data_IF_228906471983
#
_entry.id   IF_228906471983
#
_cell.length_a   1.000
_cell.length_b   1.000
_cell.length_c   1.000
_cell.angle_alpha   90.00
_cell.angle_beta   90.00
_cell.angle_gamma   90.00
#
_symmetry.space_group_name_H-M   'P 1'
#
loop_
_entity.id
_entity.type
_entity.pdbx_description
1 polymer ?
#
# COMPACT_ATOMS: atom_id res chain seq x y z
N UNK A 1 -10.47 8.13 29.42
CA UNK A 1 -8.84 7.99 28.82
C UNK A 1 -8.09 6.52 29.34
N UNK A 2 -8.72 5.93 30.34
CA UNK A 2 -8.13 4.30 30.63
C UNK A 2 -8.94 3.51 29.86
N UNK A 3 -9.78 3.37 29.48
CA UNK A 3 -10.75 2.28 28.46
C UNK A 3 -10.07 2.51 26.87
N UNK A 4 -9.42 3.66 26.79
CA UNK A 4 -8.89 3.99 25.54
C UNK A 4 -7.31 3.17 25.37
N UNK A 5 -6.47 2.87 26.61
CA UNK A 5 -5.67 2.32 26.62
C UNK A 5 -5.43 0.58 27.04
N UNK A 6 -6.45 0.36 27.17
CA UNK A 6 -6.76 -0.88 27.43
C UNK A 6 -7.29 -2.12 26.23
N UNK A 7 -8.25 -1.29 25.14
CA UNK A 7 -8.40 -1.46 23.86
C UNK A 7 -6.96 -1.60 23.20
N UNK A 8 -6.13 -0.59 23.30
CA UNK A 8 -4.93 -0.77 22.25
C UNK A 8 -4.10 -1.90 22.75
N UNK A 9 -3.79 -1.94 23.99
CA UNK A 9 -3.14 -3.32 24.06
C UNK A 9 -3.64 -4.61 23.81
N UNK A 10 -5.09 -5.31 24.03
CA UNK A 10 -6.27 -6.03 23.35
C UNK A 10 -5.79 -5.89 21.91
N UNK A 11 -6.16 -4.86 21.34
CA UNK A 11 -6.04 -4.85 19.57
C UNK A 11 -4.48 -4.76 19.03
N UNK A 12 -3.77 -4.64 19.77
CA UNK A 12 -2.38 -5.05 19.67
C UNK A 12 -2.16 -6.70 18.93
N UNK A 13 -2.76 -7.04 20.52
CA UNK A 13 -2.49 -8.76 21.05
C UNK A 13 -3.30 -9.55 19.48
N UNK A 14 -4.40 -8.88 19.26
CA UNK A 14 -5.38 -9.32 17.80
C UNK A 14 -4.85 -9.09 17.08
N UNK A 15 -4.00 -8.06 16.49
CA UNK A 15 -3.18 -8.14 15.64
C UNK A 15 -1.98 -9.01 15.20
N UNK A 16 -1.40 -9.30 16.30
CA UNK A 16 -0.19 -10.05 16.29
C UNK A 16 -0.83 -11.62 15.71
N UNK A 17 -1.90 -11.79 16.73
CA UNK A 17 -2.66 -13.81 17.16
C UNK A 17 -3.03 -13.69 15.04
N UNK A 18 -4.02 -13.03 14.65
CA UNK A 18 -4.88 -13.10 13.33
C UNK A 18 -3.35 -12.71 12.53
N UNK A 19 -2.53 -12.49 12.53
CA UNK A 19 -1.39 -12.05 11.77
C UNK A 19 -0.54 -13.24 11.46
N UNK A 20 -0.54 -14.10 12.72
CA UNK A 20 0.09 -15.02 12.94
C UNK A 20 -0.75 -16.34 12.20
N UNK A 21 -1.93 -16.38 12.78
CA UNK A 21 -3.21 -17.44 12.25
C UNK A 21 -3.04 -17.30 10.68
N UNK A 22 -3.21 -15.95 10.03
CA UNK A 22 -3.16 -15.75 8.67
C UNK A 22 -1.93 -15.95 8.00
N UNK A 23 -1.08 -15.91 8.41
CA UNK A 23 0.71 -16.58 7.81
C UNK A 23 0.69 -17.60 7.69
N UNK A 24 -0.28 -18.78 9.14
CA UNK A 24 -0.12 -19.83 8.64
C UNK A 24 -0.78 -20.70 7.68
N UNK A 25 -1.89 -19.76 7.64
CA UNK A 25 -3.03 -20.26 6.12
C UNK A 25 -2.39 -19.94 4.75
N UNK A 26 -1.81 -18.68 4.84
CA UNK A 26 -1.57 -18.57 3.46
C UNK A 26 -0.56 -19.40 3.18
N UNK A 27 0.54 -19.60 3.97
CA UNK A 27 2.04 -20.99 4.39
C UNK A 27 1.78 -22.09 4.15
N UNK A 28 0.59 -22.64 4.16
CA UNK A 28 0.04 -23.96 3.90
C UNK A 28 -0.46 -23.88 2.79
N UNK A 29 -0.69 -22.94 2.23
CA UNK A 29 -1.01 -23.09 0.58
C UNK A 29 -2.56 -22.95 0.37
N UNK A 30 -3.44 -22.29 1.41
CA UNK A 30 -4.97 -22.90 1.41
C UNK A 30 -5.55 -21.93 0.09
N UNK A 31 -5.12 -20.91 -0.08
CA UNK A 31 -5.66 -19.77 -1.03
C UNK A 31 -5.23 -19.95 -2.71
N UNK A 32 -3.31 -20.86 -2.31
CA UNK A 32 -2.79 -21.21 -4.19
C UNK A 32 -2.08 -20.18 -4.30
N UNK A 33 -1.18 -20.59 -4.56
CA UNK A 33 0.28 -19.80 -5.14
C UNK A 33 0.34 -19.30 -6.59
N UNK A 34 0.93 -18.20 -6.95
CA UNK A 34 0.77 -17.17 -8.35
C UNK A 34 2.03 -17.55 -9.56
N UNK A 35 2.10 -16.78 -9.92
CA UNK A 35 3.02 -17.06 -11.63
C UNK A 35 4.40 -16.97 -10.77
N UNK A 36 4.27 -15.60 -10.15
CA UNK A 36 5.97 -15.50 -9.86
C UNK A 36 6.28 -16.42 -8.52
N UNK A 37 5.33 -17.15 -7.76
CA UNK A 37 5.95 -18.02 -6.75
C UNK A 37 6.70 -19.10 -7.61
N UNK A 38 5.80 -19.79 -8.33
CA UNK A 38 6.54 -20.88 -8.98
C UNK A 38 7.88 -20.49 -9.84
N UNK A 39 7.88 -19.01 -10.33
CA UNK A 39 8.84 -18.74 -11.37
C UNK A 39 10.31 -18.30 -10.32
N UNK A 40 10.10 -18.04 -9.15
CA UNK A 40 10.94 -17.32 -8.57
C UNK A 40 11.17 -17.92 -7.53
N UNK A 41 9.81 -17.61 -6.20
CA UNK A 41 9.82 -17.74 -4.75
C UNK A 41 9.73 -19.13 -3.91
N UNK A 42 9.23 -19.95 -4.94
CA UNK A 42 9.68 -21.37 -4.85
C UNK A 42 10.93 -22.09 -4.80
N UNK A 43 12.27 -21.26 -5.30
CA UNK A 43 13.60 -21.88 -5.25
C UNK A 43 14.13 -21.41 -4.20
N UNK A 44 14.83 -22.42 -3.39
CA UNK A 44 14.83 -22.24 -1.88
C UNK A 44 16.27 -21.08 -2.10
N UNK A 45 16.24 -19.76 -0.69
CA UNK A 45 17.15 -19.10 -0.76
C UNK A 45 17.76 -18.47 -1.45
N UNK A 46 16.92 -18.09 -2.86
CA UNK A 46 17.60 -17.53 -3.99
C UNK A 46 18.14 -16.05 -3.77
N UNK A 47 19.32 -15.96 -3.78
CA UNK A 47 20.09 -14.71 -4.30
C UNK A 47 20.28 -14.01 -5.61
N UNK A 48 18.93 -13.34 -6.17
CA UNK A 48 18.77 -12.71 -7.05
C UNK A 48 18.72 -11.35 -6.85
N UNK A 49 18.72 -10.27 -7.98
CA UNK A 49 18.56 -8.67 -7.83
C UNK A 49 19.60 -7.88 -7.52
N UNK A 50 19.52 -6.86 -7.94
CA UNK A 50 20.96 -6.03 -7.49
C UNK A 50 20.41 -5.72 -6.43
N UNK A 51 21.55 -4.89 -5.70
CA UNK A 51 21.40 -4.51 -3.83
C UNK A 51 20.44 -3.82 -3.58
N UNK A 52 19.35 -3.09 -4.05
CA UNK A 52 17.68 -2.81 -3.56
C UNK A 52 17.06 -4.24 -3.65
N UNK A 53 17.43 -4.94 -4.55
CA UNK A 53 16.26 -6.55 -4.37
C UNK A 53 16.58 -7.48 -3.91
N UNK A 54 17.74 -8.06 -3.56
CA UNK A 54 18.56 -9.21 -2.71
C UNK A 54 18.20 -9.26 -1.84
N UNK A 55 17.81 -8.33 -1.12
CA UNK A 55 17.72 -9.02 0.50
C UNK A 55 15.46 -8.77 0.50
N UNK A 56 15.02 -8.29 -0.45
CA UNK A 56 14.12 -8.54 -0.53
C UNK A 56 14.04 -10.46 -1.10
N UNK A 57 14.09 -10.98 -2.15
CA UNK A 57 14.15 -12.09 -2.62
C UNK A 57 15.04 -12.83 -1.27
N UNK A 58 15.96 -13.15 -0.62
CA UNK A 58 16.56 -13.87 0.53
C UNK A 58 15.39 -13.53 1.29
N UNK A 59 14.52 -12.67 2.28
CA UNK A 59 13.48 -12.78 2.92
C UNK A 59 12.23 -13.77 2.44
N UNK A 60 11.73 -13.42 1.07
CA UNK A 60 10.86 -13.77 0.35
C UNK A 60 11.18 -15.53 0.37
N UNK A 61 12.33 -16.20 -0.15
CA UNK A 61 12.58 -17.59 -0.86
C UNK A 61 13.52 -18.15 0.74
N UNK A 62 12.78 -17.22 1.63
CA UNK A 62 13.56 -18.11 2.95
C UNK A 62 13.54 -19.75 3.17
N UNK A 63 14.30 -20.64 2.84
CA UNK A 63 13.78 -22.13 3.10
C UNK A 63 14.86 -22.69 4.02
N UNK A 64 14.11 -23.61 5.08
CA UNK A 64 14.67 -24.36 6.15
C UNK A 64 14.58 -25.53 5.76
N UNK A 65 15.45 -26.30 6.37
CA UNK A 65 14.92 -28.09 5.78
C UNK A 65 13.93 -28.35 4.92
N UNK A 66 13.61 -27.45 3.63
CA UNK A 66 12.73 -28.00 2.87
C UNK A 66 11.44 -27.19 3.16
N UNK A 67 11.28 -26.78 4.02
CA UNK A 67 9.96 -25.53 3.96
C UNK A 67 10.02 -24.04 3.56
N UNK A 68 9.20 -23.85 2.83
CA UNK A 68 9.41 -22.27 2.38
C UNK A 68 8.71 -21.17 3.51
N UNK A 69 9.23 -21.07 5.11
CA UNK A 69 9.32 -19.99 5.62
C UNK A 69 9.26 -18.73 5.11
N UNK A 70 9.67 -18.07 4.26
CA UNK A 70 9.50 -17.00 3.62
C UNK A 70 8.43 -16.51 2.91
N UNK A 71 7.33 -17.41 3.17
CA UNK A 71 6.03 -17.28 2.73
C UNK A 71 5.24 -16.61 3.95
N UNK A 72 5.35 -17.52 4.87
CA UNK A 72 4.97 -17.03 6.23
C UNK A 72 5.64 -15.57 6.74
N UNK A 73 6.66 -15.64 6.76
CA UNK A 73 7.26 -14.20 7.13
C UNK A 73 6.70 -13.01 6.39
N UNK A 74 6.79 -13.40 5.13
CA UNK A 74 6.15 -12.06 4.24
C UNK A 74 4.59 -11.48 4.42
N UNK A 75 3.77 -12.96 4.58
CA UNK A 75 2.20 -12.71 5.41
C UNK A 75 2.11 -12.08 6.36
N UNK A 76 3.17 -12.46 7.50
CA UNK A 76 3.25 -12.30 8.72
C UNK A 76 3.32 -10.46 8.83
N UNK A 77 4.61 -10.29 8.30
CA UNK A 77 4.80 -8.67 8.15
C UNK A 77 3.46 -7.72 7.53
N UNK A 78 3.24 -8.54 6.13
CA UNK A 78 2.54 -7.37 5.41
C UNK A 78 0.98 -7.48 6.59
N UNK A 79 0.42 -8.64 7.16
CA UNK A 79 -0.82 -8.60 7.69
C UNK A 79 -0.51 -8.06 8.75
N UNK A 80 0.49 -7.43 9.54
CA UNK A 80 0.53 -6.49 10.76
C UNK A 80 0.55 -5.62 10.11
N UNK A 81 1.25 -4.79 9.40
CA UNK A 81 1.53 -3.70 9.00
C UNK A 81 0.38 -3.12 8.52
N UNK A 82 -0.90 -3.74 7.80
CA UNK A 82 -2.27 -3.39 7.30
C UNK A 82 -2.89 -3.31 8.63
N UNK A 83 -2.72 -4.19 9.47
CA UNK A 83 -3.94 -3.98 10.82
C UNK A 83 -3.38 -3.02 11.65
N UNK A 84 -1.90 -2.75 11.88
CA UNK A 84 -1.60 -1.53 12.42
C UNK A 84 -2.52 0.07 11.52
N UNK A 85 -2.01 0.21 10.09
CA UNK A 85 -2.23 1.12 9.38
C UNK A 85 -4.02 1.47 9.78
N UNK A 86 -4.79 0.17 9.53
CA UNK A 86 -6.32 0.18 9.47
C UNK A 86 -6.24 0.93 11.17
N UNK A 87 -5.94 0.50 11.83
CA UNK A 87 -6.19 0.96 13.02
C UNK A 87 -5.91 2.53 13.62
N UNK A 88 -4.81 2.69 12.80
CA UNK A 88 -4.11 3.92 13.22
C UNK A 88 -5.71 4.86 12.19
N UNK A 89 -6.10 5.05 11.58
CA UNK A 89 -6.97 5.50 10.75
C UNK A 89 -8.37 5.77 11.43
N UNK A 90 -8.77 4.82 11.49
CA UNK A 90 -9.88 4.78 12.60
C UNK A 90 -9.56 5.19 14.19
N UNK A 91 -8.50 5.41 14.29
CA UNK A 91 -8.65 6.02 15.71
C UNK A 91 -8.22 8.07 15.55
N UNK A 92 -7.54 8.13 14.22
CA UNK A 92 -8.04 9.37 14.06
C UNK A 92 -8.82 10.11 13.51
N UNK A 93 -9.90 9.30 13.08
CA UNK A 93 -11.56 9.52 13.05
C UNK A 93 -12.30 9.50 14.28
N UNK A 94 -11.47 9.34 15.46
CA UNK A 94 -12.32 8.80 16.81
C UNK A 94 -13.55 7.86 16.46
N UNK A 95 -13.29 7.14 15.45
CA UNK A 95 -14.55 6.43 15.23
C UNK A 95 -13.99 4.90 15.54
N UNK A 96 -13.22 4.38 16.39
CA UNK A 96 -12.62 3.24 16.97
C UNK A 96 -13.50 2.30 18.10
N UNK A 97 -13.85 1.32 16.80
CA UNK A 97 -14.74 -0.02 18.28
C UNK A 97 -14.17 -0.83 17.74
N UNK A 98 -13.74 -1.89 18.71
CA UNK A 98 -13.20 -3.01 18.29
C UNK A 98 -13.43 -3.98 17.51
N UNK A 99 -14.97 -4.52 17.45
CA UNK A 99 -15.64 -4.66 16.28
C UNK A 99 -15.36 -4.49 15.12
N UNK A 100 -15.51 -3.16 14.79
CA UNK A 100 -15.10 -2.59 13.27
C UNK A 100 -14.17 -2.80 13.03
N UNK A 101 -12.75 -2.75 14.11
CA UNK A 101 -11.37 -2.52 13.53
C UNK A 101 -11.27 -4.31 13.79
N UNK A 102 -11.94 -5.32 14.29
CA UNK A 102 -11.81 -6.40 13.44
C UNK A 102 -12.32 -6.95 12.28
N UNK A 103 -13.84 -6.50 11.66
CA UNK A 103 -14.18 -6.67 11.11
C UNK A 103 -13.46 -6.26 9.52
N UNK A 104 -12.85 -4.94 9.89
CA UNK A 104 -12.26 -4.30 8.72
C UNK A 104 -11.23 -4.72 8.58
N UNK A 105 -10.34 -5.10 9.89
CA UNK A 105 -8.74 -5.94 9.60
C UNK A 105 -8.90 -7.33 9.01
N UNK A 106 -9.99 -8.24 9.33
CA UNK A 106 -10.08 -9.47 8.82
C UNK A 106 -10.50 -9.55 7.51
N UNK A 107 -11.32 -8.46 6.83
CA UNK A 107 -11.65 -8.18 5.44
C UNK A 107 -11.00 -8.04 4.59
N UNK A 108 -9.80 -6.89 4.92
CA UNK A 108 -8.89 -6.61 4.18
C UNK A 108 -7.70 -7.09 4.43
N UNK A 109 -7.24 -8.16 5.11
CA UNK A 109 -6.02 -9.07 5.00
C UNK A 109 -6.63 -10.48 3.86
N UNK A 110 -8.27 -10.43 3.75
CA UNK A 110 -8.64 -11.20 2.53
C UNK A 110 -9.19 -10.57 1.47
N UNK A 111 -8.08 -9.32 1.07
CA UNK A 111 -8.62 -8.74 -0.30
C UNK A 111 -7.11 -9.09 -1.33
N UNK A 112 -7.57 -8.83 -2.49
CA UNK A 112 -6.83 -9.58 -3.59
C UNK A 112 -5.68 -8.31 -3.60
N UNK A 113 -5.04 -6.88 -2.80
CA UNK A 113 -4.28 -6.77 -2.45
C UNK A 113 -3.29 -7.25 -1.36
N UNK A 114 -3.72 -7.77 -0.56
CA UNK A 114 -3.26 -8.63 0.93
C UNK A 114 -3.01 -9.99 -0.26
N UNK A 115 -3.59 -10.37 -0.51
CA UNK A 115 -3.44 -12.10 -0.98
C UNK A 115 -2.54 -12.14 -1.84
N UNK A 116 -2.35 -11.23 -3.12
CA UNK A 116 -1.61 -11.32 -4.05
C UNK A 116 -0.30 -10.85 -3.84
N UNK A 117 -0.20 -9.78 -2.85
CA UNK A 117 1.26 -9.54 -2.64
C UNK A 117 1.62 -10.84 -1.22
N UNK A 118 1.18 -11.37 -1.17
CA UNK A 118 2.30 -12.67 -0.32
C UNK A 118 1.73 -13.97 -0.70
N UNK A 119 1.03 -14.52 -1.94
CA UNK A 119 1.15 -15.51 -2.55
C UNK A 119 1.82 -15.53 -4.42
N UNK A 120 1.95 -14.09 -4.69
CA UNK A 120 2.51 -14.09 -5.88
C UNK A 120 3.46 -12.85 -5.88
N UNK A 121 3.22 -11.42 -5.51
CA UNK A 121 4.47 -10.95 -5.59
C UNK A 121 4.85 -10.09 -4.68
N UNK A 122 5.66 -11.07 -3.60
CA UNK A 122 6.02 -11.50 -2.26
C UNK A 122 6.81 -10.27 -1.45
N UNK A 123 7.94 -9.94 -2.87
CA UNK A 123 8.96 -8.66 -2.33
C UNK A 123 7.81 -7.56 -2.25
N UNK A 124 7.37 -7.08 -3.57
CA UNK A 124 6.13 -5.95 -3.70
C UNK A 124 5.63 -5.88 -2.34
N UNK A 125 5.19 -6.69 -1.81
CA UNK A 125 4.20 -7.20 -0.18
C UNK A 125 5.04 -6.92 1.21
N UNK A 126 6.59 -7.05 1.11
CA UNK A 126 7.25 -6.94 2.34
C UNK A 126 7.31 -5.12 2.12
N UNK A 127 7.95 -4.65 0.95
CA UNK A 127 8.08 -2.94 0.55
C UNK A 127 6.91 -2.42 0.77
N UNK A 128 5.52 -2.95 0.53
CA UNK A 128 4.51 -2.18 0.75
C UNK A 128 4.09 -2.31 2.50
N UNK A 129 4.66 -3.08 3.19
CA UNK A 129 4.36 -3.36 4.64
C UNK A 129 5.28 -2.54 5.00
N UNK A 130 6.07 -2.12 4.73
CA UNK A 130 7.38 -1.06 5.37
C UNK A 130 6.74 0.27 5.02
N UNK A 131 6.13 0.48 3.67
CA UNK A 131 5.51 1.27 3.16
C UNK A 131 4.45 2.29 3.74
N UNK A 132 3.42 1.20 4.69
CA UNK A 132 2.23 1.08 5.58
C UNK A 132 2.92 1.32 6.62
N UNK A 133 3.80 1.24 7.30
CA UNK A 133 4.58 1.90 8.63
C UNK A 133 5.16 3.66 8.73
N UNK A 134 5.62 3.18 7.56
CA UNK A 134 6.32 5.05 7.20
C UNK A 134 5.00 5.60 7.08
N UNK A 135 4.09 5.36 6.29
CA UNK A 135 3.05 6.10 6.36
C UNK A 135 2.28 6.27 7.68
N UNK A 136 2.05 5.54 8.33
CA UNK A 136 1.68 5.87 9.99
C UNK A 136 2.74 6.46 10.58
N UNK A 137 4.05 6.28 10.25
CA UNK A 137 4.90 7.41 11.50
C UNK A 137 5.23 8.70 10.95
N UNK A 138 4.66 9.02 9.41
CA UNK A 138 4.54 9.93 9.43
C UNK A 138 3.29 10.81 9.46
N UNK A 139 2.19 9.96 9.69
CA UNK A 139 1.30 11.11 10.39
C UNK A 139 1.17 11.12 11.40
N UNK A 140 1.79 10.51 12.26
CA UNK A 140 2.41 10.60 13.54
C UNK A 140 3.36 11.82 13.86
N UNK A 141 3.80 12.42 12.73
CA UNK A 141 5.29 13.27 12.74
C UNK A 141 6.09 12.85 13.48
N UNK A 142 6.53 11.38 13.31
CA UNK A 142 7.38 10.23 13.91
C UNK A 142 8.61 10.00 12.69
N UNK A 143 9.56 11.57 12.47
CA UNK A 143 10.40 11.39 11.37
C UNK A 143 11.43 10.20 11.16
N UNK A 144 12.29 9.63 12.38
CA UNK A 144 12.85 8.71 12.75
C UNK A 144 12.47 7.60 12.20
N UNK A 145 11.38 7.19 12.85
CA UNK A 145 10.35 5.77 11.95
C UNK A 145 10.06 6.04 11.16
N UNK A 146 9.69 7.18 10.70
CA UNK A 146 9.03 7.03 9.12
C UNK A 146 10.78 6.77 7.68
N UNK A 147 11.61 7.73 8.21
CA UNK A 147 12.72 7.01 7.29
C UNK A 147 13.34 5.75 7.38
N UNK A 148 13.41 5.48 8.67
CA UNK A 148 13.77 3.70 9.11
C UNK A 148 12.93 2.97 8.13
N UNK A 149 11.54 3.45 8.42
CA UNK A 149 11.07 2.09 7.46
C UNK A 149 10.90 2.30 5.84
N UNK A 150 11.57 3.87 5.09
CA UNK A 150 11.13 4.08 3.88
C UNK A 150 12.32 3.79 3.52
N UNK A 151 13.65 3.36 4.18
CA UNK A 151 15.06 3.08 3.76
C UNK A 151 14.89 1.66 3.24
N UNK A 152 14.61 0.90 4.78
CA UNK A 152 14.36 -0.61 4.55
C UNK A 152 13.24 -1.21 3.62
N UNK A 153 12.41 -0.41 2.93
CA UNK A 153 11.55 -0.44 1.71
C UNK A 153 12.42 -0.96 0.65
N UNK A 154 13.93 0.41 0.38
CA UNK A 154 14.02 0.68 -0.66
C UNK A 154 15.53 -1.08 -0.94
N UNK A 155 15.29 -1.43 0.15
CA UNK A 155 16.54 -2.87 0.01
C UNK A 155 15.22 -4.18 0.02
N UNK A 156 13.89 -3.91 0.10
CA UNK A 156 13.07 -5.17 0.00
C UNK A 156 12.87 -5.64 -1.61
N UNK A 157 12.00 -4.16 -2.68
CA UNK A 157 11.71 -3.74 -3.87
C UNK A 157 12.48 -3.07 -4.50
N UNK A 158 12.44 -2.48 -6.09
CA UNK A 158 12.62 -1.41 -6.43
C UNK A 158 12.04 -0.45 -6.25
N UNK A 159 10.77 -0.87 -5.67
CA UNK A 159 9.46 0.41 -5.55
C UNK A 159 9.39 1.36 -4.52
N UNK A 160 10.07 0.96 -3.42
CA UNK A 160 10.76 1.38 -2.36
C UNK A 160 11.22 2.64 -2.85
N UNK A 161 12.02 2.44 -3.61
CA UNK A 161 13.00 4.00 -3.68
C UNK A 161 11.60 5.46 -3.79
N UNK A 162 10.74 4.91 -5.05
CA UNK A 162 9.84 5.61 -5.11
C UNK A 162 9.16 5.99 -4.14
N UNK A 163 8.58 5.06 -3.56
CA UNK A 163 7.69 5.60 -2.37
C UNK A 163 8.66 6.66 -1.15
N UNK A 164 9.84 6.34 -0.61
CA UNK A 164 10.66 6.89 -0.24
C UNK A 164 10.76 8.35 -0.53
N UNK A 165 11.00 8.22 -1.80
CA UNK A 165 11.08 9.84 -1.96
C UNK A 165 9.57 10.70 -2.28
N UNK A 166 8.89 10.03 -2.76
CA UNK A 166 7.30 10.76 -2.59
C UNK A 166 7.07 11.05 -1.21
N UNK A 167 7.12 10.05 -0.14
CA UNK A 167 7.10 10.43 1.24
C UNK A 167 7.95 11.57 1.58
N UNK A 168 8.74 11.40 1.99
CA UNK A 168 9.55 12.56 1.91
C UNK A 168 9.82 13.77 1.20
N UNK A 169 9.29 13.98 0.37
CA UNK A 169 9.04 15.18 -0.45
C UNK A 169 7.41 15.65 0.52
N UNK A 170 6.56 14.57 0.38
CA UNK A 170 5.32 14.83 1.10
C UNK A 170 4.99 15.62 2.33
N UNK A 171 6.12 14.95 3.29
CA UNK A 171 6.65 15.76 4.65
C UNK A 171 7.18 16.76 4.30
N UNK A 172 7.75 17.21 3.61
CA UNK A 172 8.70 18.47 3.70
C UNK A 172 7.75 19.51 3.07
N UNK A 173 6.48 19.14 1.56
CA UNK A 173 5.63 20.08 1.45
C UNK A 173 4.54 20.05 2.43
N UNK A 174 4.05 19.07 3.43
CA UNK A 174 3.39 19.98 4.39
C UNK A 174 4.04 20.70 5.43
N UNK A 175 5.03 20.54 5.53
CA UNK A 175 5.31 21.19 6.58
C UNK A 175 5.64 23.24 5.95
N UNK A 176 6.34 23.29 4.68
CA UNK A 176 6.08 24.65 4.03
C UNK A 176 4.15 24.71 4.01
N UNK A 177 3.27 24.06 3.73
CA UNK A 177 2.15 24.48 3.79
C UNK A 177 1.79 24.73 4.57
N UNK A 178 1.99 24.72 5.59
CA UNK A 178 1.19 24.86 7.39
C UNK A 178 0.72 26.55 7.08
N UNK A 179 1.39 27.47 6.84
CA UNK A 179 1.33 28.54 6.54
C UNK A 179 0.64 29.05 5.51
N UNK A 180 0.28 28.49 4.26
CA UNK A 180 -0.61 29.03 3.70
C UNK A 180 -1.73 28.81 3.44
N UNK A 181 -2.80 30.20 2.59
CA UNK A 181 -3.97 30.03 2.68
C UNK A 181 -4.99 28.82 2.00
N UNK A 182 -6.30 28.19 2.42
CA UNK A 182 -6.02 27.07 1.34
C UNK A 182 -6.29 26.95 -0.21
N UNK A 183 -6.36 28.03 -1.11
CA UNK A 183 -6.57 28.06 -1.97
C UNK A 183 -4.94 28.45 -2.48
N UNK A 184 -4.28 28.82 -1.82
CA UNK A 184 -2.39 28.90 -2.40
C UNK A 184 -2.24 27.40 -2.01
N UNK A 185 -2.70 26.38 -1.26
CA UNK A 185 -2.08 25.05 -0.88
C UNK A 185 -2.82 24.57 -2.14
N UNK A 186 -4.02 24.40 -2.85
CA UNK A 186 -4.76 24.00 -3.46
C UNK A 186 -3.64 24.15 -5.09
N UNK A 187 -3.47 25.36 -5.66
CA UNK A 187 -3.02 26.02 -6.50
C UNK A 187 -1.40 25.41 -6.77
N UNK A 188 -0.65 25.61 -5.32
CA UNK A 188 0.51 25.29 -5.66
C UNK A 188 1.28 23.76 -5.50
N UNK A 189 0.47 23.11 -4.61
CA UNK A 189 -0.14 21.63 -4.66
C UNK A 189 -0.29 21.06 -6.20
N UNK A 190 -1.08 21.44 -7.04
CA UNK A 190 -1.70 21.05 -8.00
C UNK A 190 -0.24 21.67 -9.38
N UNK A 191 0.09 22.58 -9.08
CA UNK A 191 1.34 22.98 -10.22
C UNK A 191 2.52 21.46 -9.68
N UNK A 192 2.83 21.61 -8.45
CA UNK A 192 3.99 20.90 -8.14
C UNK A 192 3.72 19.43 -8.52
N UNK A 193 2.45 18.95 -8.70
CA UNK A 193 1.82 17.77 -9.32
C UNK A 193 2.26 17.53 -10.42
N UNK A 194 1.68 18.81 -11.09
CA UNK A 194 2.41 18.55 -12.59
C UNK A 194 3.97 19.07 -13.12
N UNK A 195 4.35 19.32 -12.35
CA UNK A 195 6.11 19.45 -12.83
C UNK A 195 6.56 17.96 -11.78
N UNK A 196 5.89 17.09 -11.11
CA UNK A 196 6.31 15.70 -10.73
C UNK A 196 5.82 14.83 -11.94
N UNK A 197 4.61 15.11 -12.37
CA UNK A 197 3.94 14.38 -13.80
C UNK A 197 4.87 14.10 -14.88
N UNK A 198 5.34 15.67 -15.21
CA UNK A 198 6.21 15.59 -16.48
C UNK A 198 7.55 15.43 -16.30
N UNK A 199 8.07 15.94 -15.11
CA UNK A 199 9.57 15.34 -14.39
C UNK A 199 9.67 13.29 -14.21
N UNK A 200 8.67 13.08 -13.90
CA UNK A 200 8.73 11.43 -14.16
C UNK A 200 8.78 11.33 -15.61
N UNK A 201 7.46 11.33 -16.05
CA UNK A 201 7.84 11.20 -17.49
C UNK A 201 8.95 11.15 -18.50
N UNK A 202 9.23 12.24 -18.14
CA UNK A 202 11.02 12.55 -18.70
C UNK A 202 12.01 11.57 -18.31
N UNK A 203 11.66 11.67 -16.96
CA UNK A 203 12.67 10.50 -16.48
C UNK A 203 12.45 9.08 -16.95
N UNK A 204 11.46 8.50 -17.22
CA UNK A 204 11.14 6.93 -17.76
C UNK A 204 11.29 7.06 -18.35
N UNK A 205 11.26 8.06 -19.72
CA UNK A 205 11.96 7.99 -21.27
C UNK A 205 13.49 7.84 -21.17
N UNK A 206 14.16 8.89 -20.90
CA UNK A 206 15.97 9.05 -20.45
C UNK A 206 15.71 7.56 -20.49
N UNK A 207 15.39 6.42 -19.28
CA UNK A 207 15.77 5.44 -18.75
C UNK A 207 16.03 4.51 -20.09
N UNK A 208 15.21 5.03 -20.91
CA UNK A 208 15.07 3.61 -21.95
C UNK A 208 14.04 2.19 -21.69
N UNK A 209 13.27 2.26 -20.80
CA UNK A 209 12.57 1.31 -20.42
C UNK A 209 11.91 0.62 -21.60
N UNK A 210 12.48 -0.33 -22.49
CA UNK A 210 12.00 -1.63 -23.72
C UNK A 210 10.88 -1.83 -23.01
N UNK A 211 9.69 -1.47 -24.00
CA UNK A 211 8.45 -1.91 -24.04
C UNK A 211 7.73 -3.46 -24.38
N UNK A 212 8.93 -4.53 -23.88
CA UNK A 212 8.91 -6.10 -24.49
C UNK A 212 8.52 -6.74 -22.97
N UNK A 213 8.30 -6.01 -22.34
CA UNK A 213 7.31 -7.24 -21.10
C UNK A 213 5.84 -7.10 -21.67
N UNK A 214 5.20 -8.36 -21.76
CA UNK A 214 3.91 -8.82 -22.21
C UNK A 214 2.78 -8.63 -20.85
N UNK A 215 1.98 -7.83 -20.66
CA UNK A 215 1.40 -7.43 -19.52
C UNK A 215 1.47 -8.84 -19.07
N UNK A 216 1.69 -8.79 -17.54
CA UNK A 216 0.95 -10.36 -16.46
C UNK A 216 0.20 -9.13 -15.95
N UNK A 217 -0.89 -9.24 -16.39
CA UNK A 217 -2.31 -8.95 -15.25
C UNK A 217 -2.85 -9.91 -14.95
N UNK A 218 -3.13 -9.89 -14.03
CA UNK A 218 -3.42 -11.11 -13.04
C UNK A 218 -5.17 -11.27 -12.83
N UNK A 219 -5.45 -11.75 -13.60
CA UNK A 219 -7.14 -11.61 -13.18
C UNK A 219 -7.59 -10.58 -14.45
N UNK A 220 -8.06 -9.05 -13.77
CA UNK A 220 -9.06 -8.40 -14.25
C UNK A 220 -8.17 -7.45 -14.68
N UNK A 221 -8.53 -6.47 -15.36
CA UNK A 221 -7.21 -4.83 -16.14
C UNK A 221 -7.47 -4.57 -14.97
N UNK A 222 -7.36 -3.49 -13.93
CA UNK A 222 -7.40 -2.58 -13.08
C UNK A 222 -6.77 -0.95 -13.35
N UNK A 223 -6.20 -0.74 -14.61
CA UNK A 223 -5.57 0.29 -14.94
C UNK A 223 -6.25 1.31 -14.65
N UNK A 224 -7.67 1.30 -15.74
CA UNK A 224 -8.37 2.59 -15.69
C UNK A 224 -8.98 2.61 -14.05
N UNK A 225 -9.59 1.88 -13.53
CA UNK A 225 -9.91 2.14 -12.06
C UNK A 225 -9.07 2.82 -10.90
N UNK A 226 -7.81 2.69 -11.37
CA UNK A 226 -6.79 3.21 -10.55
C UNK A 226 -6.22 4.80 -10.80
N UNK A 227 -7.14 5.12 -12.52
CA UNK A 227 -7.01 6.63 -13.17
C UNK A 227 -7.81 7.10 -12.65
N UNK A 228 -9.50 6.38 -12.59
CA UNK A 228 -10.03 7.06 -11.83
C UNK A 228 -9.82 7.29 -10.63
N UNK A 229 -9.45 6.58 -10.03
CA UNK A 229 -9.38 6.56 -8.03
C UNK A 229 -8.34 7.94 -8.40
N UNK A 230 -7.15 7.87 -8.86
CA UNK A 230 -6.69 9.23 -8.75
C UNK A 230 -6.59 10.13 -9.11
N UNK A 231 -7.76 10.55 -10.16
CA UNK A 231 -8.64 11.55 -10.98
C UNK A 231 -8.98 11.72 -10.09
N UNK A 232 -9.95 11.29 -9.32
CA UNK A 232 -11.19 11.60 -8.10
C UNK A 232 -10.37 11.93 -7.17
N UNK A 233 -9.43 11.45 -6.83
CA UNK A 233 -8.45 11.69 -5.31
C UNK A 233 -8.18 13.67 -5.54
N UNK A 234 -7.71 13.94 -6.91
CA UNK A 234 -6.85 15.10 -7.34
C UNK A 234 -8.26 16.34 -7.58
N UNK A 235 -9.09 15.27 -8.15
CA UNK A 235 -10.23 16.76 -8.09
C UNK A 235 -11.30 17.25 -6.58
N UNK A 236 -10.77 15.94 -5.79
CA UNK A 236 -11.62 16.21 -4.61
C UNK A 236 -10.75 17.18 -3.91
N UNK A 237 -9.35 17.38 -3.82
CA UNK A 237 -8.22 18.72 -2.70
C UNK A 237 -8.93 19.83 -3.58
N UNK A 238 -9.64 20.14 -4.40
CA UNK A 238 -10.08 21.40 -4.94
C UNK A 238 -10.80 21.86 -3.87
N UNK A 239 -11.90 20.79 -3.75
CA UNK A 239 -13.29 21.13 -2.73
C UNK A 239 -12.78 20.86 -0.93
N UNK A 240 -12.13 19.73 -1.13
CA UNK A 240 -11.60 19.57 0.53
C UNK A 240 -10.32 19.98 0.91
N UNK A 241 -10.64 21.31 1.82
CA UNK A 241 -9.00 21.09 2.54
C UNK A 241 -8.11 19.98 3.26
N UNK A 242 -9.10 18.85 4.24
CA UNK A 242 -8.53 17.81 4.81
C UNK A 242 -7.74 16.87 3.80
N UNK A 243 -7.74 16.57 2.58
CA UNK A 243 -6.76 16.10 1.67
C UNK A 243 -5.48 16.74 1.53
N UNK A 244 -5.09 18.42 1.77
CA UNK A 244 -4.17 18.58 1.66
C UNK A 244 -3.18 18.95 2.86
N UNK A 245 -3.82 18.44 4.10
CA UNK A 245 -3.58 19.20 5.10
C UNK A 245 -2.77 18.17 6.59
N UNK A 246 -2.44 16.73 5.60
CA UNK A 246 -1.78 15.53 6.47
C UNK A 246 -0.65 15.31 5.39
N UNK A 247 0.61 15.00 6.07
CA UNK A 247 1.70 13.87 5.13
C UNK A 247 0.91 12.69 4.74
N UNK A 248 0.14 12.35 5.16
CA UNK A 248 -0.58 10.81 4.39
C UNK A 248 -1.45 10.87 3.43
N UNK A 249 -2.19 12.27 3.16
CA UNK A 249 -3.06 12.29 2.28
C UNK A 249 -1.83 12.98 1.03
N UNK A 250 -1.01 13.89 1.60
CA UNK A 250 -0.62 14.10 0.49
C UNK A 250 0.67 13.61 0.06
N UNK A 251 0.79 12.17 0.47
CA UNK A 251 1.89 11.06 -0.38
C UNK A 251 1.20 10.52 -1.22
N UNK A 252 -0.21 10.03 -1.03
CA UNK A 252 -1.30 9.69 -1.73
C UNK A 252 -1.66 10.34 -2.98
N UNK A 253 -1.57 11.83 -2.67
CA UNK A 253 -2.13 12.94 -3.15
C UNK A 253 -0.90 13.28 -5.28
N UNK A 254 0.79 13.45 -4.33
CA UNK A 254 1.51 13.14 -4.99
C UNK A 254 1.87 11.93 -6.02
N UNK A 255 2.00 10.98 -5.46
CA UNK A 255 1.56 9.40 -6.21
C UNK A 255 0.85 9.13 -7.17
N UNK A 256 -0.63 10.04 -6.94
CA UNK A 256 -1.59 10.36 -8.27
C UNK A 256 -1.56 10.44 -9.63
N UNK A 257 0.13 11.73 -9.29
CA UNK A 257 0.35 12.33 -10.39
C UNK A 257 1.79 11.54 -10.66
N UNK A 258 2.64 11.14 -9.92
CA UNK A 258 4.30 10.39 -10.31
C UNK A 258 3.52 9.49 -11.23
N UNK A 259 2.12 8.45 -10.77
CA UNK A 259 1.90 7.02 -10.91
C UNK A 259 1.06 7.17 -12.17
N UNK A 260 0.80 7.92 -13.04
CA UNK A 260 0.08 8.56 -13.77
C UNK A 260 1.14 8.65 -15.46
N UNK A 261 2.47 8.73 -14.94
CA UNK A 261 3.45 9.10 -15.69
C UNK A 261 3.69 7.57 -16.14
N UNK A 262 3.79 6.63 -15.69
CA UNK A 262 4.10 5.00 -15.90
C UNK A 262 2.91 4.51 -16.60
N UNK A 263 1.65 4.80 -16.71
CA UNK A 263 0.75 4.65 -17.49
C UNK A 263 0.56 5.22 -18.81
N UNK A 264 1.21 6.35 -19.01
CA UNK A 264 1.08 7.23 -19.67
C UNK A 264 2.29 6.88 -20.71
N UNK A 265 3.89 6.17 -20.02
CA UNK A 265 4.55 5.90 -20.75
C UNK A 265 4.24 4.32 -21.02
N UNK A 266 3.45 3.57 -20.88
CA UNK A 266 2.78 2.17 -21.58
C UNK A 266 3.24 1.25 -20.45
N UNK A 267 4.05 1.36 -19.30
CA UNK A 267 4.44 0.92 -18.56
C UNK A 267 3.33 0.31 -16.94
N UNK A 268 2.19 -0.40 -18.04
CA UNK A 268 1.10 -1.03 -17.67
C UNK A 268 0.91 -1.78 -16.41
N UNK A 269 1.53 -2.68 -16.32
CA UNK A 269 1.86 -3.78 -15.22
C UNK A 269 2.27 -3.19 -13.79
N UNK A 270 3.28 -2.60 -13.92
CA UNK A 270 3.65 -1.52 -13.07
C UNK A 270 3.01 -0.67 -12.41
N UNK A 271 2.24 -0.25 -13.46
CA UNK A 271 1.06 1.15 -12.91
C UNK A 271 0.27 0.78 -11.93
N UNK A 272 -0.44 -0.59 -12.43
CA UNK A 272 -1.66 -1.94 -12.07
C UNK A 272 -0.88 -2.25 -10.42
N UNK A 273 -0.11 -2.37 -10.59
CA UNK A 273 0.92 -3.14 -9.17
C UNK A 273 1.46 -1.82 -8.05
N UNK A 274 2.01 -1.25 -8.70
CA UNK A 274 1.65 0.49 -7.84
C UNK A 274 0.41 0.85 -7.23
N UNK A 275 -0.97 0.77 -8.23
CA UNK A 275 -1.88 1.22 -7.78
C UNK A 275 -2.50 0.17 -6.49
N UNK A 276 -1.90 -1.20 -6.73
CA UNK A 276 -2.78 -2.06 -5.92
C UNK A 276 -1.73 -1.84 -4.55
N UNK A 277 -0.57 -1.43 -4.28
CA UNK A 277 0.40 -0.96 -3.16
C UNK A 277 -0.47 0.26 -2.08
N UNK A 278 -1.08 0.87 -3.31
CA UNK A 278 -1.68 2.06 -2.77
C UNK A 278 -3.26 2.19 -2.21
N UNK A 279 -4.16 1.13 -2.85
CA UNK A 279 -5.40 0.89 -2.59
C UNK A 279 -6.31 1.11 -1.42
N UNK A 280 -5.43 0.38 -0.28
CA UNK A 280 -5.88 0.51 0.68
C UNK A 280 -5.47 1.67 1.81
N UNK A 281 -4.39 2.78 1.68
CA UNK A 281 -4.70 3.90 1.84
C UNK A 281 -5.26 4.63 1.11
N UNK A 282 -5.58 4.59 0.18
CA UNK A 282 -6.80 5.33 -0.75
C UNK A 282 -8.12 5.12 0.16
N UNK A 283 -8.56 4.18 0.10
CA UNK A 283 -9.69 3.41 0.91
C UNK A 283 -9.72 4.70 1.90
N UNK A 284 -8.72 4.22 2.87
CA UNK A 284 -8.91 4.61 4.36
C UNK A 284 -9.16 6.66 4.14
N UNK A 285 -8.02 7.36 3.28
CA UNK A 285 -7.67 8.72 2.62
C UNK A 285 -8.94 9.25 2.37
N UNK A 286 -9.90 9.03 2.16
CA UNK A 286 -10.92 9.31 1.06
C UNK A 286 -12.28 9.28 2.00
N UNK A 287 -11.90 8.21 3.23
CA UNK A 287 -13.04 8.52 4.18
C UNK A 287 -12.67 9.68 5.23
N UNK A 288 -11.38 10.43 4.87
CA UNK A 288 -11.13 11.64 5.51
C UNK A 288 -12.27 12.71 5.26
N UNK A 289 -13.12 12.76 4.07
CA UNK A 289 -14.12 13.67 3.68
C UNK A 289 -15.17 13.22 4.22
N UNK A 290 -15.67 12.30 4.62
CA UNK A 290 -16.62 11.78 5.56
C UNK A 290 -16.61 11.89 6.95
N UNK A 291 -18.41 12.34 7.48
CA UNK A 291 -18.30 12.54 8.74
C UNK A 291 -18.72 10.87 9.64
N UNK A 292 -17.96 11.01 10.62
CA UNK A 292 -18.28 10.09 11.81
C UNK A 292 -18.93 8.79 11.58
N UNK A 293 -20.17 8.90 11.79
CA UNK A 293 -21.45 7.96 10.83
C UNK A 293 -21.18 7.40 9.47
N UNK A 294 -21.18 8.09 9.24
CA UNK A 294 -20.85 7.56 7.27
C UNK A 294 -19.47 7.21 6.82
N UNK A 295 -18.16 7.43 7.38
CA UNK A 295 -17.16 6.60 7.58
C UNK A 295 -17.31 5.06 8.04
N UNK A 296 -17.89 4.87 9.12
CA UNK A 296 -17.71 3.36 9.27
C UNK A 296 -18.24 2.53 8.27
N UNK A 297 -19.89 3.30 7.61
CA UNK A 297 -20.39 2.77 6.74
C UNK A 297 -19.65 2.29 5.63
N UNK A 298 -19.34 3.64 5.15
CA UNK A 298 -18.11 3.60 3.91
C UNK A 298 -17.10 2.34 4.11
N UNK A 299 -16.73 2.50 5.30
CA UNK A 299 -15.08 1.44 5.58
C UNK A 299 -15.56 -0.36 5.16
N UNK A 300 -17.11 -0.19 5.95
CA UNK A 300 -17.30 -1.33 5.69
C UNK A 300 -17.84 -1.30 4.37
N UNK A 301 -18.68 -0.98 3.36
CA UNK A 301 -19.08 -1.00 2.09
C UNK A 301 -17.90 -1.25 1.25
N UNK A 302 -16.78 -0.50 1.52
CA UNK A 302 -15.76 -0.26 0.25
C UNK A 302 -15.07 -2.05 0.55
N UNK A 303 -14.81 -2.22 1.98
CA UNK A 303 -13.69 -3.41 1.66
C UNK A 303 -14.51 -4.71 1.48
N UNK A 304 -16.15 -4.62 1.94
CA UNK A 304 -16.95 -5.86 1.46
C UNK A 304 -17.23 -6.16 0.04
N UNK A 305 -17.11 -4.73 -0.60
CA UNK A 305 -17.05 -4.10 -1.99
C UNK A 305 -15.72 -5.04 -2.90
N UNK A 306 -14.40 -4.38 -1.77
CA UNK A 306 -13.09 -5.21 -2.65
C UNK A 306 -13.26 -6.02 -2.15
N UNK A 307 -13.61 -7.09 -1.19
CA UNK A 307 -13.56 -8.72 -1.18
C UNK A 307 -14.23 -9.36 -2.37
N UNK A 308 -15.56 -8.69 -2.27
CA UNK A 308 -16.76 -8.94 -3.51
C UNK A 308 -15.54 -9.25 -4.90
N UNK A 309 -15.14 -7.79 -5.38
CA UNK A 309 -14.24 -7.59 -6.88
C UNK A 309 -13.60 -9.01 -6.76
N UNK A 310 -12.80 -9.00 -5.68
CA UNK A 310 -11.55 -10.19 -5.51
C UNK A 310 -11.99 -11.57 -5.64
N UNK A 311 -12.91 -11.71 -5.39
CA UNK A 311 -13.68 -13.09 -5.79
C UNK A 311 -13.96 -13.02 -7.72
N UNK A 312 -14.96 -12.04 -7.53
CA UNK A 312 -15.39 -11.74 -8.65
C UNK A 312 -14.19 -11.85 -10.69
N UNK A 313 -13.23 -10.82 -9.86
CA UNK A 313 -12.56 -11.05 -10.94
C UNK A 313 -11.62 -12.38 -10.98
N UNK A 314 -11.71 -13.24 -10.44
CA UNK A 314 -11.22 -14.80 -10.21
C UNK A 314 -9.64 -14.43 -9.80
N UNK A 315 -9.64 -13.30 -8.84
CA UNK A 315 -8.04 -13.31 -8.46
C UNK A 315 -7.65 -14.53 -7.53
N UNK A 316 -8.83 -15.39 -6.73
CA UNK A 316 -8.24 -16.50 -5.87
C UNK A 316 -7.91 -17.14 -6.72
N UNK A 317 -9.01 -17.49 -8.26
CA UNK A 317 -8.75 -18.78 -9.04
C UNK A 317 -7.41 -18.40 -9.77
N UNK A 318 -6.76 -17.68 -9.64
CA UNK A 318 -5.41 -17.40 -10.64
C UNK A 318 -4.08 -17.54 -9.77
N UNK A 319 -4.55 -17.87 -8.61
CA UNK A 319 -3.84 -19.26 -7.31
C UNK A 319 -3.98 -20.32 -7.74
N UNK A 320 -2.83 -20.89 -8.17
CA UNK A 320 -2.99 -22.99 -8.08
C UNK A 320 -2.76 -23.41 -6.88
#
# INVERSE_FOLDING_TARGET
MLENKQYNYLSTYLIVSISFLFALIIGSGLYGYGHDFYEAYYQPNLTWGGIFDQLGYRVATLTIYGVHIGVHLVTFILSISAGFLIREHIKFKQSYSLILFLSLYILAIHTWPIIMSTSNAMRQGLAMSLIFMALIASSRKNFYWMILFSVLSIFMHKTGLLFFLIIIFSTVINYYNVSLSYKSKVFINFFVGLILLFSSYYALNLIGFIFSEESRIIGADFRWAFVSIGFIYITSSIFYPNILSNSFNLTLYYFSFISLSFYISGLNWQYERMGMMMLIPYILSFGILLNRSSYKIYLILTFVGLLWLTILTGMYGSLK
#
